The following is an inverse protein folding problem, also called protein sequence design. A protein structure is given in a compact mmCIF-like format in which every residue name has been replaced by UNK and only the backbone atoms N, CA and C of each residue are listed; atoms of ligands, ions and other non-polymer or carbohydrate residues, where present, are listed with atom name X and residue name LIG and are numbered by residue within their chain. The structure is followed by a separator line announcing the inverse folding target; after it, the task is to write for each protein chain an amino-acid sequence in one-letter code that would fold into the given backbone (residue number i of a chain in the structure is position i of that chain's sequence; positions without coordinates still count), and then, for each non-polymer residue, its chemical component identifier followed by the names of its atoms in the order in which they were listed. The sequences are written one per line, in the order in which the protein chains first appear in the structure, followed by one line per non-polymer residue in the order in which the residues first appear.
data_IF_602467031894
#
_entry.id   IF_602467031894
#
_cell.length_a   1.000
_cell.length_b   1.000
_cell.length_c   1.000
_cell.angle_alpha   90.00
_cell.angle_beta   90.00
_cell.angle_gamma   90.00
#
_symmetry.space_group_name_H-M   'P 1'
#
loop_
_entity.id
_entity.type
_entity.pdbx_description
1 polymer ?
#
# COMPACT_ATOMS: atom_id res chain seq x y z
N UNK A 1 -4.66 18.75 0.26
CA UNK A 1 -4.48 17.87 -0.69
C UNK A 1 -3.93 16.52 0.59
N UNK A 2 -3.59 15.50 0.70
CA UNK A 2 -3.52 14.31 1.07
C UNK A 2 -1.84 14.48 0.55
N UNK A 3 -1.17 13.75 1.71
CA UNK A 3 0.36 13.60 1.20
C UNK A 3 0.58 11.69 1.50
N UNK A 4 1.10 11.82 0.07
CA UNK A 4 1.38 10.39 -0.12
C UNK A 4 2.78 10.11 0.18
N UNK A 5 3.51 9.32 0.84
CA UNK A 5 5.12 8.88 1.04
C UNK A 5 5.32 7.09 0.75
N UNK A 6 6.53 7.37 -0.16
CA UNK A 6 7.01 5.69 0.16
C UNK A 6 7.94 5.21 1.19
N UNK A 7 8.05 4.26 1.28
CA UNK A 7 9.17 3.81 2.08
C UNK A 7 9.86 3.94 0.78
N UNK A 8 11.50 3.57 1.44
CA UNK A 8 12.74 3.65 0.58
C UNK A 8 12.48 2.23 -0.36
N UNK A 9 12.28 1.13 0.71
CA UNK A 9 12.20 0.16 -0.54
C UNK A 9 10.97 0.00 -1.22
N UNK A 10 10.22 0.28 -0.50
CA UNK A 10 8.92 0.34 -1.33
C UNK A 10 8.98 0.99 -2.93
N UNK A 11 9.59 2.45 -3.23
CA UNK A 11 10.19 2.90 -3.55
C UNK A 11 11.16 2.33 -5.02
N UNK A 12 11.62 1.25 -4.32
CA UNK A 12 12.76 0.29 -4.90
C UNK A 12 11.52 -0.63 -5.93
N UNK A 13 10.81 -0.67 -5.24
CA UNK A 13 9.95 -2.04 -5.73
C UNK A 13 9.08 -1.43 -6.79
N UNK A 14 8.49 -0.12 -6.77
CA UNK A 14 7.75 0.40 -7.50
C UNK A 14 8.42 0.94 -8.39
N UNK A 15 9.98 1.04 -8.72
CA UNK A 15 10.78 1.38 -9.98
C UNK A 15 10.37 0.04 -10.70
N UNK A 16 10.22 -1.07 -10.37
CA UNK A 16 10.78 -2.40 -10.92
C UNK A 16 9.32 -2.72 -11.59
N UNK A 17 8.16 -2.20 -11.47
CA UNK A 17 7.36 -2.48 -12.14
C UNK A 17 7.14 -2.08 -13.44
N UNK A 18 6.69 -2.91 -14.69
CA UNK A 18 6.39 -2.48 -15.79
C UNK A 18 5.80 -1.13 -16.12
N UNK A 19 6.24 -0.46 -16.77
CA UNK A 19 5.84 1.07 -17.03
C UNK A 19 3.99 1.61 -17.21
N UNK A 20 3.57 0.43 -17.57
CA UNK A 20 2.13 0.41 -17.55
C UNK A 20 1.29 0.60 -16.14
N UNK A 21 2.48 -0.18 -15.55
CA UNK A 21 1.90 -0.49 -14.05
C UNK A 21 2.35 0.40 -13.16
N UNK A 22 3.96 0.90 -13.39
CA UNK A 22 3.90 2.32 -12.51
C UNK A 22 2.85 3.34 -12.73
N UNK A 23 2.43 3.96 -13.97
CA UNK A 23 1.35 4.51 -14.40
C UNK A 23 0.35 4.29 -13.98
N UNK A 24 -0.22 2.98 -13.54
CA UNK A 24 -1.41 2.61 -13.34
C UNK A 24 -1.36 2.67 -11.37
N UNK A 25 -0.18 2.93 -10.40
CA UNK A 25 0.39 3.04 -9.48
C UNK A 25 -0.36 4.62 -9.02
N UNK A 26 0.68 5.16 -10.10
CA UNK A 26 0.85 7.04 -9.63
C UNK A 26 -0.68 7.47 -9.95
N UNK A 27 -1.81 6.67 -11.12
CA UNK A 27 -3.16 7.15 -10.77
C UNK A 27 -3.78 6.86 -9.51
N UNK A 28 -3.71 5.77 -9.17
CA UNK A 28 -4.27 5.28 -7.77
C UNK A 28 -3.54 6.28 -6.39
N UNK A 29 -2.48 6.40 -6.62
CA UNK A 29 -1.51 7.54 -5.69
C UNK A 29 -2.52 9.03 -5.63
N UNK A 30 -2.57 9.41 -6.71
CA UNK A 30 -3.21 10.59 -6.77
C UNK A 30 -4.44 10.60 -6.26
N UNK A 31 -5.29 9.45 -6.78
CA UNK A 31 -6.62 9.01 -6.20
C UNK A 31 -6.82 9.68 -4.80
N UNK A 32 -5.79 9.02 -4.33
CA UNK A 32 -5.30 9.09 -2.92
C UNK A 32 -5.22 9.97 -1.81
N UNK A 33 -4.22 10.81 -2.95
CA UNK A 33 -4.53 12.17 -2.42
C UNK A 33 -5.24 13.38 -2.73
N UNK A 34 -6.03 13.01 -3.33
CA UNK A 34 -7.34 13.62 -3.77
C UNK A 34 -8.43 13.54 -2.70
N UNK A 35 -8.56 11.71 -2.10
CA UNK A 35 -9.98 11.88 -1.28
C UNK A 35 -9.54 11.23 -0.24
N UNK A 36 -8.04 10.76 0.19
CA UNK A 36 -7.34 10.54 1.38
C UNK A 36 -8.60 9.22 2.42
N UNK A 37 -8.40 9.56 3.55
CA UNK A 37 -9.30 8.30 4.09
C UNK A 37 -10.25 8.12 3.30
N UNK A 38 -11.28 9.14 2.46
CA UNK A 38 -12.27 8.50 2.06
C UNK A 38 -12.84 7.65 1.09
N UNK A 39 -11.38 7.41 0.13
CA UNK A 39 -11.18 6.84 -1.27
C UNK A 39 -12.00 5.54 -1.24
N UNK A 40 -13.06 5.33 -1.60
CA UNK A 40 -13.62 4.24 -1.61
C UNK A 40 -12.90 2.73 -2.04
N UNK A 41 -13.63 1.52 -1.45
CA UNK A 41 -13.72 0.36 -2.76
C UNK A 41 -14.08 0.18 -3.80
N UNK A 42 -13.79 0.23 -4.88
CA UNK A 42 -13.08 -0.92 -4.75
C UNK A 42 -11.50 -0.03 -5.24
N UNK A 43 -11.31 0.65 -4.97
CA UNK A 43 -9.82 1.42 -4.85
C UNK A 43 -9.04 1.23 -4.05
N UNK A 44 -9.58 1.27 -2.97
CA UNK A 44 -8.80 0.46 -1.89
C UNK A 44 -9.61 -0.61 -1.11
N UNK A 45 -8.53 -1.52 -0.19
CA UNK A 45 -9.57 -2.30 0.80
C UNK A 45 -8.48 -2.39 1.93
N UNK A 46 -9.47 -3.02 2.97
CA UNK A 46 -8.51 -3.54 4.08
C UNK A 46 -7.26 -4.94 3.87
N UNK A 47 -6.48 -4.91 4.11
CA UNK A 47 -5.44 -6.06 4.09
C UNK A 47 -6.23 -7.43 5.11
N UNK A 48 -6.64 -8.57 4.11
CA UNK A 48 -7.31 -10.09 4.70
C UNK A 48 -6.17 -10.70 5.29
N UNK A 49 -6.47 -11.38 6.55
CA UNK A 49 -5.49 -11.93 7.32
C UNK A 49 -4.41 -11.95 8.17
N UNK A 50 -4.79 -9.93 8.42
CA UNK A 50 -3.95 -9.69 9.18
C UNK A 50 -4.36 -10.05 10.38
N UNK A 51 -3.51 -10.20 11.57
CA UNK A 51 -4.24 -10.39 12.79
C UNK A 51 -4.73 -9.49 13.73
N UNK A 52 -5.77 -9.55 14.42
CA UNK A 52 -6.67 -8.82 15.06
C UNK A 52 -5.60 -8.70 16.26
N UNK A 53 -5.65 -7.34 16.62
CA UNK A 53 -4.85 -6.97 18.19
C UNK A 53 -3.60 -5.90 17.24
N UNK A 54 -3.47 -6.29 16.08
CA UNK A 54 -1.32 -6.11 15.63
C UNK A 54 -1.62 -4.57 15.36
N UNK A 55 -0.95 -3.79 14.92
CA UNK A 55 -0.71 -2.31 14.91
C UNK A 55 -0.93 -2.65 12.87
N UNK A 56 -0.58 -3.58 12.78
CA UNK A 56 -0.67 -4.02 10.81
C UNK A 56 -2.25 -4.31 10.94
N UNK A 57 -3.49 -3.96 11.73
CA UNK A 57 -4.73 -4.58 11.63
C UNK A 57 -5.06 -2.48 11.34
N UNK A 58 -4.21 -1.69 10.75
CA UNK A 58 -4.71 -0.80 10.05
C UNK A 58 -4.29 -0.59 8.65
N UNK A 59 -3.38 -1.54 8.22
CA UNK A 59 -2.83 -1.57 6.88
C UNK A 59 -3.93 -1.92 6.04
N UNK A 60 -3.46 -0.73 4.98
CA UNK A 60 -4.54 -1.25 3.82
C UNK A 60 -4.29 -1.32 2.27
N UNK A 61 -4.29 -1.70 1.05
CA UNK A 61 -4.01 -1.96 0.15
C UNK A 61 -4.60 -0.86 -0.81
N UNK A 62 -4.12 -0.37 -2.01
CA UNK A 62 -4.44 0.51 -2.54
C UNK A 62 -4.51 -0.47 -3.99
N UNK A 63 -5.49 -0.09 -4.69
CA UNK A 63 -5.62 -0.94 -5.78
C UNK A 63 -5.93 -0.54 -7.19
N UNK A 64 -4.52 -0.60 -7.91
CA UNK A 64 -4.63 0.39 -9.20
C UNK A 64 -5.68 0.16 -10.06
N UNK A 65 -6.17 0.65 -10.88
CA UNK A 65 -7.28 0.55 -11.97
C UNK A 65 -8.49 -0.58 -11.34
N UNK A 66 -8.66 0.60 -9.91
CA UNK A 66 -10.26 -0.51 -9.18
C UNK A 66 -10.33 -1.73 -8.81
N UNK A 67 -9.03 -2.36 -8.78
CA UNK A 67 -8.61 -3.69 -8.50
C UNK A 67 -8.18 -4.43 -9.66
N UNK A 68 -7.78 -4.25 -10.86
CA UNK A 68 -7.89 -4.88 -12.54
C UNK A 68 -5.92 -4.76 -12.14
N UNK A 69 -6.08 -4.17 -11.78
CA UNK A 69 -3.87 -4.40 -11.84
C UNK A 69 -3.79 -5.46 -10.80
N UNK A 70 -2.62 -5.72 -11.69
CA UNK A 70 -2.33 -7.34 -10.54
C UNK A 70 -1.52 -6.69 -9.51
N UNK A 71 -1.22 -6.03 -8.77
CA UNK A 71 -0.54 -5.27 -8.32
C UNK A 71 -1.23 -4.31 -7.26
N UNK A 72 -0.54 -4.33 -6.06
CA UNK A 72 -1.07 -4.09 -4.89
C UNK A 72 0.04 -2.78 -4.54
N UNK A 73 -0.41 -1.68 -3.70
CA UNK A 73 0.20 -0.88 -2.35
C UNK A 73 -0.16 -0.81 -1.06
N UNK A 74 0.97 -1.57 -0.30
CA UNK A 74 0.71 -1.73 0.99
C UNK A 74 0.63 -0.29 1.62
N UNK A 75 0.20 -0.03 2.59
CA UNK A 75 0.14 1.38 3.19
C UNK A 75 -0.61 1.87 4.15
N UNK A 76 -0.44 2.84 5.25
CA UNK A 76 -0.96 3.28 6.55
C UNK A 76 -0.56 4.70 6.93
N UNK A 77 -1.96 4.78 7.48
CA UNK A 77 -1.90 6.48 7.53
C UNK A 77 -1.02 6.89 8.71
N UNK A 78 -0.36 7.88 9.07
CA UNK A 78 0.05 8.54 10.12
C UNK A 78 0.04 10.07 9.96
N UNK A 79 -1.01 9.90 10.88
CA UNK A 79 -1.78 11.47 10.77
C UNK A 79 -2.35 12.15 9.21
N UNK A 80 -1.98 13.09 8.98
CA UNK A 80 -2.33 13.42 7.34
C UNK A 80 -1.44 13.37 6.31
N UNK A 81 -0.19 12.29 6.74
CA UNK A 81 0.04 11.68 5.64
C UNK A 81 0.09 9.85 5.57
N UNK A 82 -0.12 9.27 4.57
CA UNK A 82 -0.23 7.62 4.06
C UNK A 82 1.38 7.43 3.79
N UNK A 83 2.04 6.20 4.31
CA UNK A 83 3.00 5.60 3.83
C UNK A 83 2.72 4.18 3.33
N UNK A 84 3.71 4.13 1.93
CA UNK A 84 3.52 2.84 1.23
C UNK A 84 4.78 2.17 1.94
N UNK A 85 4.33 0.98 2.45
CA UNK A 85 5.31 0.09 3.04
C UNK A 85 6.32 -0.64 1.74
N UNK A 86 5.30 -1.23 1.14
CA UNK A 86 5.80 -2.38 0.17
C UNK A 86 5.00 -2.13 -1.14
N UNK A 87 4.96 -2.38 -2.63
CA UNK A 87 4.69 -3.28 -3.45
C UNK A 87 4.73 -4.61 -3.68
N UNK A 88 3.43 -5.32 -3.87
CA UNK A 88 3.48 -6.50 -4.45
C UNK A 88 2.44 -7.34 -5.07
N UNK A 89 2.47 -8.29 -5.63
CA UNK A 89 1.26 -8.91 -6.31
C UNK A 89 -0.08 -9.08 -5.26
N UNK A 90 -1.06 -8.91 -6.33
CA UNK A 90 -2.52 -9.39 -5.48
C UNK A 90 -2.41 -10.80 -5.44
N UNK A 91 -3.19 -11.11 -4.32
CA UNK A 91 -2.82 -12.64 -3.32
C UNK A 91 -3.53 -13.76 -5.03
N UNK A 92 -4.57 -13.59 -5.53
CA UNK A 92 -4.64 -14.52 -6.23
C UNK A 92 -3.79 -14.99 -7.73
N UNK A 93 -3.01 -13.46 -8.13
CA UNK A 93 -1.52 -13.70 -8.79
C UNK A 93 -0.85 -14.88 -8.31
N UNK A 94 -0.63 -14.08 -7.11
CA UNK A 94 0.88 -15.20 -5.70
C UNK A 94 0.70 -14.65 -4.98
N UNK A 95 0.08 -15.63 -3.85
CA UNK A 95 -0.48 -15.45 -2.58
C UNK A 95 1.07 -15.51 -1.62
N UNK A 96 2.02 -15.93 -2.17
CA UNK A 96 3.44 -16.24 -0.84
C UNK A 96 4.11 -14.67 -1.07
N UNK A 97 3.83 -14.39 -2.80
CA UNK A 97 4.66 -12.84 -2.68
C UNK A 97 3.64 -11.99 -1.87
N UNK A 98 2.68 -11.97 -2.06
CA UNK A 98 1.48 -10.87 -1.59
C UNK A 98 1.45 -11.51 0.15
N UNK A 99 1.72 -12.54 0.94
CA UNK A 99 1.82 -12.92 2.19
C UNK A 99 3.36 -11.96 2.58
N UNK A 100 4.23 -12.30 1.31
CA UNK A 100 5.47 -11.39 1.73
C UNK A 100 5.46 -10.22 2.00
N UNK A 101 4.72 -9.26 0.99
CA UNK A 101 4.69 -8.12 0.70
C UNK A 101 4.14 -7.43 1.85
N UNK A 102 3.24 -8.22 2.34
CA UNK A 102 2.44 -7.76 3.77
C UNK A 102 3.80 -7.67 4.61
N UNK A 103 3.91 -8.87 4.79
CA UNK A 103 4.91 -8.30 6.13
C UNK A 103 5.96 -7.97 6.08
N UNK A 104 6.21 -7.38 4.67
CA UNK A 104 7.59 -6.36 4.73
C UNK A 104 6.89 -4.74 5.17
N UNK A 105 5.53 -5.09 4.36
CA UNK A 105 5.07 -3.64 5.11
C UNK A 105 4.92 -3.10 6.24
N UNK A 106 4.18 -4.17 7.07
CA UNK A 106 4.23 -4.13 8.49
C UNK A 106 5.62 -3.81 9.07
N UNK A 107 6.59 -4.51 8.95
CA UNK A 107 8.09 -4.64 9.59
C UNK A 107 8.42 -2.82 9.32
N UNK A 108 8.10 -2.57 8.16
CA UNK A 108 8.88 -1.34 7.83
C UNK A 108 7.40 0.17 7.85
N UNK A 109 6.55 0.21 8.55
CA UNK A 109 5.54 0.85 8.69
C UNK A 109 5.56 0.91 10.09
N UNK A 110 5.83 -0.07 10.67
CA UNK A 110 6.07 -0.57 12.16
C UNK A 110 7.13 0.68 12.48
N UNK A 111 8.53 0.31 11.93
CA UNK A 111 9.64 1.24 12.15
C UNK A 111 9.57 2.51 11.87
N UNK A 112 8.74 2.94 10.68
CA UNK A 112 8.38 4.33 10.72
C UNK A 112 7.25 4.80 12.13
N UNK A 113 6.92 4.00 12.39
CA UNK A 113 5.96 4.50 13.67
C UNK A 113 6.56 4.92 14.67
N UNK A 114 7.89 4.27 14.60
CA UNK A 114 8.92 4.17 16.32
C UNK A 114 9.64 5.57 16.13
N UNK A 115 9.73 5.76 14.88
CA UNK A 115 10.71 7.05 14.90
C UNK A 115 9.65 8.26 14.72
N UNK A 116 8.81 8.28 14.40
CA UNK A 116 7.76 9.42 14.41
C UNK A 116 6.83 9.73 15.79
N UNK A 117 6.63 8.44 16.77
CA UNK A 117 6.45 8.77 17.98
C UNK A 117 7.50 9.05 19.17
#
# INVERSE_FOLDING_TARGET
MWEVRYHPAAEDERKELPIKERTALANAVEKLQRLGPGLPYPHQSNVEGVKRGQRSSSLRELRPRAGRSPWRAFYRRFGDVFVIGAVGPEAQVDKRKFNRAVDEAIARLDEVEEVVS
#
